data_IF_965533235488
#
_entry.id   IF_965533235488
#
_cell.length_a   1.000
_cell.length_b   1.000
_cell.length_c   1.000
_cell.angle_alpha   90.00
_cell.angle_beta   90.00
_cell.angle_gamma   90.00
#
_symmetry.space_group_name_H-M   'P 1'
#
loop_
_entity.id
_entity.type
_entity.pdbx_description
1 polymer ?
#
# COMPACT_ATOMS: atom_id res chain seq x y z
N UNK A 1 21.58 13.02 7.37
CA UNK A 1 20.16 13.17 7.57
C UNK A 1 19.89 12.00 8.96
N UNK A 2 18.78 12.43 9.55
CA UNK A 2 18.15 11.70 10.39
C UNK A 2 17.62 10.20 9.84
N UNK A 3 17.23 9.44 11.01
CA UNK A 3 16.78 8.03 10.94
C UNK A 3 15.13 8.23 10.09
N UNK A 4 15.21 9.31 10.48
CA UNK A 4 13.34 9.72 10.35
C UNK A 4 13.59 10.66 9.04
N UNK A 5 14.07 11.59 8.16
CA UNK A 5 14.68 11.56 7.17
C UNK A 5 14.50 10.52 6.21
N UNK A 6 15.43 9.77 6.37
CA UNK A 6 15.90 8.43 5.60
C UNK A 6 14.55 7.44 5.44
N UNK A 7 13.74 7.46 6.52
CA UNK A 7 12.37 6.36 6.09
C UNK A 7 11.71 7.56 5.26
N UNK A 8 11.73 8.61 5.77
CA UNK A 8 10.70 9.82 4.51
C UNK A 8 11.30 9.68 3.22
N UNK A 9 12.38 9.61 2.77
CA UNK A 9 13.07 8.95 1.65
C UNK A 9 12.66 7.83 1.27
N UNK A 10 13.15 6.97 1.68
CA UNK A 10 12.52 5.26 1.16
C UNK A 10 10.89 5.50 1.34
N UNK A 11 10.52 5.62 1.45
CA UNK A 11 8.70 5.59 1.64
C UNK A 11 8.77 6.45 -0.02
N UNK A 12 9.27 7.98 0.05
CA UNK A 12 9.33 8.51 -1.05
C UNK A 12 9.39 7.51 -2.35
N UNK A 13 10.64 6.98 -2.46
CA UNK A 13 11.57 5.83 -3.63
C UNK A 13 10.38 5.28 -3.79
N UNK A 14 9.71 3.79 -2.52
CA UNK A 14 8.82 3.15 -2.93
C UNK A 14 7.60 3.48 -3.54
N UNK A 15 7.52 4.80 -3.66
CA UNK A 15 6.00 5.44 -4.52
C UNK A 15 5.17 5.20 -3.12
N UNK A 16 5.23 5.50 -1.90
CA UNK A 16 4.06 5.36 -1.17
C UNK A 16 3.32 6.47 -1.32
N UNK A 17 3.97 7.83 -1.27
CA UNK A 17 2.95 9.01 -1.29
C UNK A 17 2.06 8.99 -2.31
N UNK A 18 2.28 8.31 -3.76
CA UNK A 18 1.56 8.31 -4.75
C UNK A 18 0.47 6.88 -4.57
N UNK A 19 0.53 6.04 -3.70
CA UNK A 19 0.03 4.58 -3.13
C UNK A 19 -1.07 5.94 -2.19
N UNK A 20 -0.76 6.64 -1.15
CA UNK A 20 -1.25 7.14 -0.36
C UNK A 20 -2.52 8.33 -0.91
N UNK A 21 -1.98 8.92 -1.61
CA UNK A 21 -2.96 9.74 -3.17
C UNK A 21 -3.80 9.53 -3.19
N UNK A 22 -3.51 8.29 -4.46
CA UNK A 22 -4.56 7.54 -4.84
C UNK A 22 -6.12 6.72 -3.96
N UNK A 23 -5.45 6.34 -2.73
CA UNK A 23 -6.54 5.24 -2.07
C UNK A 23 -6.94 6.91 -1.09
N UNK A 24 -6.89 8.16 -1.21
CA UNK A 24 -7.24 8.89 -0.76
C UNK A 24 -8.50 9.95 -1.68
N UNK A 25 -8.09 9.68 -3.00
CA UNK A 25 -8.96 9.93 -4.02
C UNK A 25 -10.06 8.51 -4.35
N UNK A 26 -9.72 7.71 -4.23
CA UNK A 26 -10.74 6.43 -4.29
C UNK A 26 -11.38 6.59 -2.68
N UNK A 27 -11.14 7.24 -1.96
CA UNK A 27 -12.23 7.19 -0.79
C UNK A 27 -13.15 8.90 -1.15
N UNK A 28 -12.25 9.68 -1.91
CA UNK A 28 -13.27 11.11 -1.75
C UNK A 28 -14.72 10.65 -2.31
N UNK A 29 -15.19 9.77 -3.20
CA UNK A 29 -16.57 9.87 -3.40
C UNK A 29 -17.27 9.69 -2.36
N UNK A 30 -16.89 8.11 -1.31
CA UNK A 30 -17.29 7.61 -0.32
C UNK A 30 -17.70 8.26 0.94
N UNK A 31 -17.00 9.23 1.08
CA UNK A 31 -16.60 10.52 2.11
C UNK A 31 -17.67 10.91 2.49
N UNK A 32 -18.54 11.37 1.68
CA UNK A 32 -20.68 11.65 1.76
C UNK A 32 -21.47 10.78 2.19
N UNK A 33 -20.76 9.28 2.21
CA UNK A 33 -21.72 8.29 2.76
C UNK A 33 -21.37 7.59 3.94
N UNK A 34 -19.79 7.51 4.54
CA UNK A 34 -18.97 7.50 5.55
C UNK A 34 -19.58 8.40 6.88
N UNK A 35 -20.17 9.30 6.34
CA UNK A 35 -20.61 10.84 6.85
C UNK A 35 -22.27 9.92 6.78
N UNK A 36 -22.77 9.13 6.75
CA UNK A 36 -24.60 8.50 6.98
C UNK A 36 -24.54 7.46 7.83
N UNK A 37 -24.40 7.55 9.70
CA UNK A 37 -24.66 6.72 10.45
C UNK A 37 -26.01 7.54 11.22
N UNK A 38 -26.99 7.90 10.96
CA UNK A 38 -27.45 8.45 9.82
C UNK A 38 -26.44 9.58 8.52
N UNK A 39 -25.49 9.82 9.89
CA UNK A 39 -24.55 10.69 9.09
C UNK A 39 -23.83 12.02 9.78
N UNK A 40 -22.63 11.56 9.79
CA UNK A 40 -21.79 12.88 10.12
C UNK A 40 -21.80 13.68 9.14
N UNK A 41 -23.03 14.91 9.29
CA UNK A 41 -23.21 15.85 8.71
C UNK A 41 -22.20 17.40 8.91
N UNK A 42 -20.71 16.52 8.16
CA UNK A 42 -19.59 17.55 8.10
C UNK A 42 -18.98 17.42 6.56
N UNK A 43 -19.01 17.94 5.71
CA UNK A 43 -18.78 17.55 4.08
C UNK A 43 -16.87 17.51 4.78
N UNK A 44 -16.90 16.22 4.54
CA UNK A 44 -15.36 15.45 3.57
C UNK A 44 -15.35 15.77 2.53
N UNK A 45 -14.88 17.19 2.36
CA UNK A 45 -13.57 17.68 1.68
C UNK A 45 -12.54 16.79 2.19
N UNK A 46 -11.70 16.95 1.87
CA UNK A 46 -10.74 16.22 2.67
C UNK A 46 -10.59 17.16 3.54
N UNK A 47 -10.90 17.46 4.80
CA UNK A 47 -11.85 18.65 5.76
C UNK A 47 -10.16 18.90 6.14
N UNK A 48 -9.65 20.20 6.22
CA UNK A 48 -8.18 20.79 6.63
C UNK A 48 -7.68 19.59 7.44
N UNK A 49 -8.13 18.89 7.99
CA UNK A 49 -7.41 17.72 9.18
C UNK A 49 -7.17 16.51 8.02
N UNK A 50 -7.19 16.34 7.33
CA UNK A 50 -6.85 14.94 6.94
C UNK A 50 -5.33 15.24 6.02
N UNK A 51 -4.19 15.25 6.66
CA UNK A 51 -2.84 15.64 5.88
C UNK A 51 -2.32 14.41 5.62
N UNK A 52 -1.63 14.22 4.07
CA UNK A 52 -0.04 13.31 3.72
C UNK A 52 0.62 13.59 4.70
N UNK A 53 1.12 14.35 4.92
CA UNK A 53 2.24 14.70 5.73
C UNK A 53 1.83 13.97 7.37
N UNK A 54 1.04 13.93 7.72
CA UNK A 54 0.20 13.25 8.77
C UNK A 54 0.28 11.79 8.85
N UNK A 55 -0.08 11.14 7.72
CA UNK A 55 -0.05 9.86 6.98
C UNK A 55 1.35 9.08 6.80
N UNK A 56 1.85 10.23 6.27
CA UNK A 56 3.53 10.03 6.10
C UNK A 56 4.62 9.61 7.67
N UNK A 57 4.15 11.03 8.48
CA UNK A 57 4.42 10.45 9.75
C UNK A 57 4.07 9.18 10.44
N UNK A 58 2.90 8.78 10.32
CA UNK A 58 2.34 7.88 11.17
C UNK A 58 3.01 6.27 10.83
N UNK A 59 3.12 6.42 9.08
CA UNK A 59 3.97 5.19 8.42
C UNK A 59 5.65 5.74 8.88
N UNK A 60 6.58 6.38 9.19
CA UNK A 60 7.69 6.60 9.36
C UNK A 60 7.69 5.71 10.73
N UNK A 61 6.35 6.09 12.07
CA UNK A 61 6.95 5.71 12.90
C UNK A 61 6.49 4.01 13.21
N UNK A 62 6.11 3.50 11.81
CA UNK A 62 6.25 2.14 11.65
C UNK A 62 7.44 1.65 11.57
N UNK A 63 7.80 2.33 10.91
CA UNK A 63 9.14 1.93 9.57
C UNK A 63 10.52 1.85 10.92
N UNK A 64 10.22 3.14 11.99
CA UNK A 64 11.00 3.14 13.00
C UNK A 64 10.93 1.94 14.27
N UNK A 65 10.00 1.44 14.53
CA UNK A 65 10.48 0.58 15.04
C UNK A 65 10.30 -0.94 14.71
N UNK A 66 9.96 -1.10 13.50
CA UNK A 66 11.00 -2.56 12.46
C UNK A 66 12.09 -2.23 12.46
N UNK A 67 13.19 -1.42 12.29
CA UNK A 67 14.26 -1.29 11.60
C UNK A 67 15.26 -0.21 11.99
N UNK A 68 16.61 -0.57 12.50
CA UNK A 68 17.24 0.31 12.58
C UNK A 68 17.79 1.41 11.83
N UNK A 69 18.90 2.10 11.92
CA UNK A 69 19.29 3.41 10.71
C UNK A 69 20.11 2.58 9.97
N UNK A 70 20.88 1.83 10.33
CA UNK A 70 21.61 0.88 9.25
C UNK A 70 21.05 0.20 8.53
N UNK A 71 20.03 -0.54 8.75
CA UNK A 71 18.91 -1.18 7.85
C UNK A 71 18.05 -0.30 6.87
N UNK A 72 17.78 1.00 7.41
CA UNK A 72 17.18 1.82 6.55
C UNK A 72 18.50 2.26 5.50
N UNK A 73 19.42 2.69 6.08
CA UNK A 73 20.60 2.75 5.01
C UNK A 73 20.91 2.01 3.41
N UNK A 74 20.94 0.34 4.34
CA UNK A 74 20.87 -0.62 3.02
C UNK A 74 19.52 -0.68 1.97
N UNK A 75 18.57 -0.50 2.56
CA UNK A 75 17.62 -0.50 1.99
C UNK A 75 17.20 0.71 0.87
N UNK A 76 17.96 1.76 1.25
CA UNK A 76 18.20 3.54 0.30
C UNK A 76 18.71 2.58 -0.58
N UNK A 77 20.44 2.13 -0.37
CA UNK A 77 21.35 1.85 -0.99
C UNK A 77 20.59 0.88 -1.80
N UNK A 78 19.56 -0.08 -1.75
CA UNK A 78 19.00 -1.51 -2.64
C UNK A 78 18.14 -0.35 -3.63
N UNK A 79 17.41 0.37 -3.32
CA UNK A 79 16.72 0.54 -4.07
C UNK A 79 16.92 1.55 -5.01
N UNK A 80 17.88 2.20 -4.48
CA UNK A 80 18.14 3.43 -5.82
C UNK A 80 19.21 2.52 -6.39
N UNK A 81 19.37 1.83 -6.63
CA UNK A 81 19.97 0.60 -7.81
C UNK A 81 19.12 0.11 -8.61
N UNK A 82 19.48 0.05 -10.23
CA UNK A 82 18.71 -0.24 -11.15
C UNK A 82 17.53 -1.76 -10.91
N UNK A 83 17.70 -2.21 -10.66
CA UNK A 83 17.28 -3.25 -9.60
C UNK A 83 16.44 -3.08 -8.85
N UNK A 84 16.86 -2.58 -7.89
CA UNK A 84 15.82 -1.87 -6.79
C UNK A 84 14.41 -1.23 -7.52
N UNK A 85 15.23 -0.34 -7.94
CA UNK A 85 13.81 0.37 -9.34
C UNK A 85 13.16 -0.70 -9.57
N UNK A 86 14.05 -1.49 -10.34
CA UNK A 86 12.69 -2.28 -11.57
C UNK A 86 11.56 -3.15 -10.37
N UNK A 87 12.05 -3.32 -9.19
CA UNK A 87 11.45 -3.85 -7.73
C UNK A 87 10.15 -3.30 -7.49
N UNK A 88 10.51 -1.95 -7.34
CA UNK A 88 9.49 -1.05 -6.87
C UNK A 88 8.41 -0.66 -8.01
N UNK A 89 8.87 -0.89 -9.73
CA UNK A 89 8.01 -0.34 -10.78
C UNK A 89 7.40 -1.82 -10.81
N UNK A 90 7.50 -2.61 -11.01
CA UNK A 90 6.72 -4.34 -11.00
C UNK A 90 6.50 -4.68 -10.09
N UNK A 91 6.40 -3.87 -8.51
CA UNK A 91 5.99 -5.12 -7.71
C UNK A 91 4.51 -5.00 -7.65
N UNK A 92 3.55 -4.01 -7.72
CA UNK A 92 2.70 -4.17 -7.91
C UNK A 92 1.84 -4.95 -8.84
N UNK A 93 2.34 -5.15 -9.85
CA UNK A 93 1.74 -5.88 -11.19
C UNK A 93 2.39 -7.27 -10.78
N UNK A 94 3.59 -7.55 -10.21
CA UNK A 94 4.03 -8.86 -10.01
C UNK A 94 3.11 -9.33 -8.68
N UNK A 95 2.78 -9.07 -7.76
CA UNK A 95 1.94 -9.13 -6.72
C UNK A 95 0.74 -9.58 -7.42
N UNK A 96 -0.19 -8.91 -8.23
CA UNK A 96 -1.37 -9.12 -8.54
C UNK A 96 -1.50 -10.44 -9.32
N UNK A 97 -0.28 -10.65 -10.33
CA UNK A 97 -0.07 -11.73 -11.50
C UNK A 97 0.01 -13.24 -10.71
N UNK A 98 0.44 -12.77 -9.09
CA UNK A 98 0.70 -14.18 -8.36
C UNK A 98 -0.29 -14.50 -7.81
N UNK A 99 -1.06 -13.88 -7.44
CA UNK A 99 -2.38 -13.87 -6.96
C UNK A 99 -3.29 -14.65 -7.90
N UNK A 100 -3.46 -13.86 -9.30
CA UNK A 100 -3.86 -14.32 -10.25
C UNK A 100 -3.76 -16.13 -10.42
N UNK A 101 -2.83 -16.30 -10.45
CA UNK A 101 -1.87 -17.99 -11.01
C UNK A 101 -2.58 -18.93 -9.71
N UNK A 102 -2.31 -17.95 -8.49
CA UNK A 102 -2.85 -19.37 -7.00
C UNK A 102 -4.16 -19.12 -7.36
N UNK A 103 -5.29 -18.57 -7.48
CA UNK A 103 -6.60 -18.13 -7.37
C UNK A 103 -7.07 -19.22 -9.08
N UNK A 104 -6.69 -19.25 -10.02
CA UNK A 104 -6.44 -20.05 -11.20
C UNK A 104 -6.31 -21.28 -10.84
N UNK A 105 -5.45 -21.85 -10.05
CA UNK A 105 -4.57 -22.95 -9.77
C UNK A 105 -6.17 -23.65 -8.39
N UNK A 106 -6.04 -22.95 -7.59
CA UNK A 106 -7.31 -23.15 -6.31
C UNK A 106 -9.05 -23.66 -7.27
N UNK A 107 -9.20 -22.79 -8.04
CA UNK A 107 -10.34 -22.92 -9.06
C UNK A 107 -10.87 -24.03 -9.51
N UNK A 108 -9.23 -24.44 -10.39
CA UNK A 108 -9.37 -25.48 -11.22
C UNK A 108 -9.49 -27.01 -10.38
N UNK A 109 -8.82 -27.05 -9.10
CA UNK A 109 -8.73 -27.86 -8.67
C UNK A 109 -10.44 -28.45 -7.47
N UNK A 110 -10.58 -27.22 -7.07
CA UNK A 110 -12.07 -27.14 -6.75
C UNK A 110 -13.49 -27.95 -7.87
N UNK A 111 -13.24 -26.85 -9.25
CA UNK A 111 -13.71 -27.37 -9.55
C UNK A 111 -13.63 -29.28 -10.31
N UNK A 112 -13.17 -29.32 -10.28
CA UNK A 112 -12.52 -30.75 -10.23
C UNK A 112 -13.15 -31.57 -9.49
N UNK A 113 -12.90 -31.48 -8.60
CA UNK A 113 -12.81 -32.19 -6.94
C UNK A 113 -14.85 -32.21 -6.78
N UNK A 114 -15.61 -30.88 -7.92
CA UNK A 114 -16.62 -30.55 -7.70
C UNK A 114 -17.51 -31.78 -8.74
N UNK A 115 -16.72 -32.11 -9.56
CA UNK A 115 -17.47 -32.52 -10.93
C UNK A 115 -16.96 -34.60 -10.23
N UNK A 116 -16.12 -34.45 -9.58
CA UNK A 116 -15.97 -35.88 -9.20
C UNK A 116 -16.61 -36.48 -8.09
N UNK A 117 -17.41 -35.95 -7.56
CA UNK A 117 -18.44 -36.09 -6.27
C UNK A 117 -19.95 -35.68 -6.62
N UNK A 118 -20.22 -35.68 -8.14
CA UNK A 118 -21.31 -35.39 -8.96
C UNK A 118 -21.63 -36.12 -9.38
N UNK A 119 -20.66 -37.50 -10.18
CA UNK A 119 -20.97 -38.92 -10.37
C UNK A 119 -20.42 -40.03 -9.63
#
# INVERSE_FOLDING_TARGET
>A
MTKREKVRELMILKGYVGCVEKRLACFAPLLPYLETGEGIKTPLSFGEDVKLEEIMERMADVYEQYWNEDEIDEMLGFFRRPVGQKVIASGEQLVAKLCGVLDSYLWEKMTRAAKDKLH
#
